data_IF_805370419516
#
_entry.id   IF_805370419516
#
_cell.length_a   1.000
_cell.length_b   1.000
_cell.length_c   1.000
_cell.angle_alpha   90.00
_cell.angle_beta   90.00
_cell.angle_gamma   90.00
#
_symmetry.space_group_name_H-M   'P 1'
#
loop_
_entity.id
_entity.type
_entity.pdbx_description
1 polymer ?
#
# COMPACT_ATOMS: atom_id res chain seq x y z
N UNK A 1 2.61 3.44 -5.58
CA UNK A 1 1.67 4.48 -5.12
C UNK A 1 1.34 4.86 -6.75
N UNK A 2 0.05 5.14 -6.89
CA UNK A 2 0.07 6.43 -8.36
C UNK A 2 0.53 7.50 -8.48
N UNK A 3 1.32 7.69 -7.38
CA UNK A 3 1.37 9.33 -6.91
C UNK A 3 3.37 9.66 -7.63
N UNK A 4 3.66 10.38 -7.93
CA UNK A 4 4.92 11.29 -9.17
C UNK A 4 6.02 10.54 -7.78
N UNK A 5 6.83 9.66 -8.22
CA UNK A 5 7.88 9.02 -7.79
C UNK A 5 9.55 10.26 -7.12
N UNK A 6 9.30 11.20 -7.91
CA UNK A 6 10.05 12.38 -7.15
C UNK A 6 9.32 12.78 -5.64
N UNK A 7 8.04 13.14 -5.44
CA UNK A 7 7.29 13.81 -5.12
C UNK A 7 7.34 12.44 -3.63
N UNK A 8 6.80 11.65 -4.34
CA UNK A 8 7.43 10.42 -2.77
C UNK A 8 8.83 10.39 -2.44
N UNK A 9 9.99 10.27 -2.95
CA UNK A 9 10.96 10.32 -3.14
C UNK A 9 11.80 11.30 -2.11
N UNK A 10 11.39 12.59 -2.72
CA UNK A 10 11.50 14.13 -1.93
C UNK A 10 10.77 14.06 -0.08
N UNK A 11 9.64 13.95 -0.22
CA UNK A 11 9.15 13.46 0.67
C UNK A 11 9.66 12.62 1.89
N UNK A 12 10.11 11.92 1.40
CA UNK A 12 11.15 10.44 2.48
C UNK A 12 12.54 11.20 2.39
N UNK A 13 12.97 11.91 1.53
CA UNK A 13 14.39 12.37 1.68
C UNK A 13 13.76 14.03 3.44
N UNK A 14 12.70 14.69 2.93
CA UNK A 14 12.48 15.78 3.74
C UNK A 14 12.43 15.13 5.30
N UNK A 15 12.07 14.11 5.46
CA UNK A 15 11.92 13.20 6.65
C UNK A 15 12.59 12.29 7.26
N UNK A 16 14.14 12.04 6.67
CA UNK A 16 15.13 10.92 6.63
C UNK A 16 14.40 9.63 6.64
N UNK A 17 13.57 9.55 5.85
CA UNK A 17 12.28 7.89 6.23
C UNK A 17 13.46 7.03 5.03
N UNK A 18 14.46 7.61 3.94
CA UNK A 18 15.31 6.51 2.79
C UNK A 18 15.63 5.72 2.93
N UNK A 19 16.21 5.53 4.57
CA UNK A 19 16.99 4.12 4.96
C UNK A 19 16.05 3.17 5.49
N UNK A 20 14.49 3.09 5.33
CA UNK A 20 13.27 2.36 5.81
C UNK A 20 13.10 1.35 4.50
N UNK A 21 12.91 1.99 3.38
CA UNK A 21 12.22 1.88 2.00
C UNK A 21 13.16 1.11 1.19
N UNK A 22 13.25 -0.29 0.73
CA UNK A 22 14.20 -0.71 -0.06
C UNK A 22 13.26 -0.53 -1.54
N UNK A 23 12.45 -0.15 -2.21
CA UNK A 23 11.92 0.05 -3.18
C UNK A 23 10.95 0.77 -3.12
N UNK A 24 11.10 1.87 -4.21
CA UNK A 24 9.42 2.94 -4.59
C UNK A 24 8.82 2.43 -5.54
N UNK A 25 7.83 2.17 -6.09
CA UNK A 25 6.82 1.88 -7.37
C UNK A 25 6.44 3.28 -7.27
N UNK A 26 6.20 4.10 -8.21
CA UNK A 26 5.28 5.02 -9.17
C UNK A 26 5.47 5.71 -9.76
N UNK A 27 4.64 6.11 -10.47
CA UNK A 27 4.69 7.10 -11.44
C UNK A 27 5.84 7.97 -11.93
N UNK A 28 6.08 7.47 -12.85
CA UNK A 28 8.22 8.11 -13.14
C UNK A 28 7.05 9.19 -14.69
N UNK A 29 8.12 10.39 -14.78
CA UNK A 29 7.87 11.49 -15.88
C UNK A 29 9.14 10.94 -16.44
N UNK A 30 9.49 11.26 -17.86
CA UNK A 30 10.63 11.39 -18.50
C UNK A 30 10.83 12.94 -18.54
N UNK A 31 12.18 13.38 -18.93
CA UNK A 31 12.34 14.72 -19.04
C UNK A 31 13.50 14.81 -20.18
N UNK A 32 13.41 15.92 -20.72
CA UNK A 32 14.35 16.24 -21.82
C UNK A 32 15.47 16.78 -21.66
N UNK A 33 16.43 17.18 -22.30
CA UNK A 33 17.98 17.54 -22.00
C UNK A 33 17.77 18.96 -21.06
N UNK A 34 16.60 19.85 -21.21
CA UNK A 34 16.57 20.98 -20.68
C UNK A 34 15.57 20.84 -19.08
N UNK A 35 15.91 19.43 -18.83
CA UNK A 35 14.67 18.92 -17.28
C UNK A 35 12.92 19.07 -17.94
N UNK A 36 12.67 19.58 -18.88
CA UNK A 36 11.06 19.68 -18.82
C UNK A 36 10.26 18.60 -19.12
N UNK A 37 9.36 18.52 -18.29
CA UNK A 37 8.56 17.48 -18.78
C UNK A 37 8.14 16.73 -19.94
N UNK A 38 8.43 15.79 -20.62
CA UNK A 38 8.36 15.02 -22.00
C UNK A 38 6.58 14.40 -21.94
N UNK A 39 6.98 13.44 -21.01
CA UNK A 39 5.85 12.55 -21.13
C UNK A 39 5.96 11.53 -20.14
N UNK A 40 4.75 11.01 -19.84
CA UNK A 40 4.62 9.95 -18.77
C UNK A 40 5.58 8.42 -19.06
N UNK A 41 6.79 8.55 -17.96
CA UNK A 41 7.85 7.31 -19.15
C UNK A 41 7.04 6.03 -18.09
N UNK A 42 6.63 5.97 -16.96
CA UNK A 42 6.14 4.91 -16.31
C UNK A 42 4.74 5.04 -15.28
N UNK A 43 3.51 4.34 -15.28
CA UNK A 43 2.54 4.75 -14.32
C UNK A 43 2.07 3.14 -13.90
N UNK A 44 1.74 3.78 -13.03
CA UNK A 44 1.17 2.85 -11.31
C UNK A 44 -0.11 2.35 -11.52
N UNK A 45 -0.97 2.39 -12.33
CA UNK A 45 -2.48 2.14 -12.18
C UNK A 45 -2.80 0.42 -11.40
N UNK A 46 -3.93 0.06 -11.58
CA UNK A 46 -4.93 -1.37 -11.32
C UNK A 46 -3.98 -2.45 -11.41
N UNK A 47 -3.75 -2.74 -12.59
CA UNK A 47 -2.91 -3.98 -12.90
C UNK A 47 -1.44 -3.82 -12.49
N UNK A 48 -0.44 -2.82 -12.86
CA UNK A 48 0.41 -2.84 -12.63
C UNK A 48 1.18 -2.51 -11.02
N UNK A 49 0.00 -2.70 -9.81
CA UNK A 49 -0.06 -2.56 -8.45
C UNK A 49 -0.16 -4.35 -8.17
N UNK A 50 -0.97 -4.05 -8.41
CA UNK A 50 -0.72 -6.19 -8.38
C UNK A 50 0.43 -6.66 -8.82
N UNK A 51 1.23 -6.20 -10.49
CA UNK A 51 2.36 -6.88 -10.71
C UNK A 51 3.41 -6.25 -10.05
N UNK A 52 3.28 -5.15 -9.32
CA UNK A 52 4.72 -4.89 -8.54
C UNK A 52 4.63 -6.04 -7.38
N UNK A 53 2.94 -6.21 -6.78
CA UNK A 53 3.26 -7.21 -5.82
C UNK A 53 3.92 -8.50 -5.66
N UNK A 54 3.52 -9.36 -6.69
CA UNK A 54 4.46 -10.31 -7.37
C UNK A 54 5.92 -10.34 -7.39
N UNK A 55 6.44 -9.23 -8.05
CA UNK A 55 7.81 -8.66 -7.98
C UNK A 55 7.79 -8.75 -6.63
N UNK A 56 7.43 -8.10 -5.87
CA UNK A 56 7.97 -7.81 -4.49
C UNK A 56 7.95 -9.43 -3.90
N UNK A 57 7.05 -10.01 -4.24
CA UNK A 57 6.83 -11.54 -3.64
C UNK A 57 7.95 -12.91 -3.86
N UNK A 58 8.37 -12.50 -5.64
CA UNK A 58 9.38 -13.52 -5.97
C UNK A 58 10.76 -13.16 -5.57
N UNK A 59 11.11 -11.77 -5.36
CA UNK A 59 12.00 -11.26 -4.96
C UNK A 59 12.26 -9.97 -5.72
N UNK A 60 13.34 -8.77 -5.57
CA UNK A 60 13.04 -7.94 -5.96
C UNK A 60 13.81 -7.64 -7.44
N UNK A 61 14.68 -8.59 -7.19
CA UNK A 61 15.69 -8.74 -8.93
C UNK A 61 15.24 -9.86 -9.32
N UNK A 62 13.98 -10.44 -9.14
CA UNK A 62 13.82 -11.55 -10.37
C UNK A 62 12.78 -11.05 -11.47
N UNK A 63 12.74 -11.60 -12.51
CA UNK A 63 11.21 -11.26 -13.44
C UNK A 63 10.32 -11.67 -13.10
N UNK A 64 9.35 -11.00 -12.89
CA UNK A 64 7.68 -10.86 -12.90
C UNK A 64 7.34 -12.27 -13.15
N UNK A 65 8.20 -12.73 -14.58
CA UNK A 65 7.71 -13.89 -15.52
C UNK A 65 7.97 -14.98 -14.93
N UNK A 66 9.06 -14.95 -13.90
CA UNK A 66 10.15 -16.37 -13.75
C UNK A 66 9.20 -17.09 -13.11
N UNK A 67 8.79 -18.42 -13.36
CA UNK A 67 8.20 -19.63 -12.70
C UNK A 67 8.69 -19.67 -11.92
N UNK A 68 8.16 -19.48 -10.43
CA UNK A 68 8.75 -19.69 -9.18
C UNK A 68 7.60 -20.34 -7.81
N UNK A 69 8.19 -21.49 -7.49
CA UNK A 69 7.04 -22.21 -6.64
C UNK A 69 7.90 -21.94 -5.06
N UNK A 70 8.60 -21.02 -4.72
CA UNK A 70 8.57 -20.22 -3.76
C UNK A 70 8.83 -18.57 -4.17
N UNK A 71 8.44 -18.42 -2.87
CA UNK A 71 7.99 -16.83 -3.00
C UNK A 71 9.06 -16.30 -1.65
N UNK A 72 10.27 -15.53 -1.80
CA UNK A 72 11.05 -14.72 -0.74
C UNK A 72 10.30 -13.78 -0.09
N UNK A 73 8.97 -13.56 -0.10
CA UNK A 73 7.98 -13.18 0.98
C UNK A 73 6.59 -13.02 0.20
N UNK A 74 6.39 -14.42 0.77
CA UNK A 74 4.83 -15.00 0.46
C UNK A 74 3.64 -13.56 0.96
N UNK A 75 2.75 -13.75 0.08
CA UNK A 75 2.16 -13.06 0.01
C UNK A 75 0.90 -12.97 1.73
N UNK A 76 0.73 -13.50 2.38
CA UNK A 76 0.15 -13.85 3.45
C UNK A 76 1.13 -13.24 4.52
N UNK A 77 2.66 -13.12 4.48
CA UNK A 77 2.85 -11.97 5.01
C UNK A 77 3.60 -10.67 4.78
N UNK A 78 2.42 -10.09 4.06
CA UNK A 78 2.38 -9.05 2.94
C UNK A 78 1.08 -7.73 4.27
N UNK A 79 1.46 -6.54 4.15
CA UNK A 79 0.30 -5.62 4.50
C UNK A 79 -0.02 -4.78 3.34
N UNK A 80 -0.60 -4.76 3.27
CA UNK A 80 -1.12 -3.88 2.13
C UNK A 80 -2.50 -2.64 2.36
N UNK A 81 -1.92 -1.14 1.81
CA UNK A 81 -2.92 -0.80 2.41
C UNK A 81 -3.05 0.51 1.04
N UNK A 82 -4.47 0.65 0.95
CA UNK A 82 -4.47 1.52 -0.07
C UNK A 82 -6.10 2.39 -0.23
N UNK A 83 -6.26 3.84 -0.70
CA UNK A 83 -6.83 4.57 -0.83
C UNK A 83 -8.31 4.52 -2.32
N UNK A 84 -8.25 3.29 -2.67
CA UNK A 84 -9.00 3.69 -4.15
C UNK A 84 -9.47 2.57 -5.07
N UNK A 85 -9.93 3.26 -5.66
CA UNK A 85 -10.23 2.17 -7.11
C UNK A 85 -9.25 1.31 -7.38
N UNK A 86 -8.09 2.04 -7.61
CA UNK A 86 -6.49 1.39 -8.33
C UNK A 86 -6.18 0.28 -7.54
N UNK A 87 -6.42 0.42 -6.25
CA UNK A 87 -6.24 -0.84 -5.07
C UNK A 87 -6.64 -1.89 -5.18
N UNK A 88 -8.01 -2.08 -5.81
CA UNK A 88 -8.66 -3.16 -5.86
C UNK A 88 -8.70 -4.39 -6.03
N UNK A 89 -7.89 -5.00 -7.09
CA UNK A 89 -7.27 -6.12 -7.46
C UNK A 89 -6.30 -6.52 -6.50
N UNK A 90 -5.45 -5.29 -5.88
CA UNK A 90 -3.73 -5.69 -4.90
C UNK A 90 -5.24 -5.82 -3.56
N UNK A 91 -5.83 -5.17 -3.60
CA UNK A 91 -6.55 -6.13 -1.82
C UNK A 91 -7.12 -7.25 -2.08
N UNK A 92 -7.65 -7.50 -3.32
CA UNK A 92 -8.21 -9.00 -3.86
C UNK A 92 -7.58 -9.92 -3.67
N UNK A 93 -6.29 -9.55 -4.44
CA UNK A 93 -5.13 -10.19 -4.24
C UNK A 93 -4.39 -10.97 -2.86
N UNK A 94 -4.06 -9.41 -2.11
CA UNK A 94 -3.78 -9.57 -0.62
C UNK A 94 -4.26 -10.77 0.65
N UNK A 95 -5.79 -10.60 0.25
CA UNK A 95 -6.73 -10.50 0.70
C UNK A 95 -7.21 -12.38 0.60
N UNK A 96 -7.28 -12.77 -0.29
CA UNK A 96 -7.19 -13.70 -0.87
C UNK A 96 -6.37 -15.21 -0.77
N UNK A 97 -5.00 -14.53 -0.38
CA UNK A 97 -3.53 -15.16 0.01
C UNK A 97 -3.13 -15.11 1.22
N UNK A 98 -4.16 -14.77 2.13
CA UNK A 98 -4.41 -14.69 3.58
C UNK A 98 -3.21 -13.31 4.55
N UNK A 99 -2.86 -12.63 3.27
CA UNK A 99 -2.36 -11.48 4.07
C UNK A 99 -3.44 -10.56 4.39
N UNK A 100 -2.96 -9.18 4.78
CA UNK A 100 -3.57 -8.46 5.41
C UNK A 100 -3.95 -6.75 4.57
N UNK A 101 -5.31 -6.58 4.39
CA UNK A 101 -5.55 -5.69 2.98
C UNK A 101 -6.08 -4.56 3.70
N UNK A 102 -6.05 -3.21 4.38
CA UNK A 102 -6.57 -2.24 4.56
C UNK A 102 -6.98 -1.06 4.15
N UNK A 103 -8.46 -0.72 3.62
CA UNK A 103 -8.73 0.48 2.95
C UNK A 103 -8.88 1.58 3.75
N UNK A 104 -8.13 2.36 3.15
CA UNK A 104 -8.36 3.52 3.87
C UNK A 104 -9.36 4.92 3.27
N UNK A 105 -9.69 5.71 4.20
CA UNK A 105 -10.64 7.02 3.64
C UNK A 105 -9.62 8.42 4.73
N UNK A 106 -10.18 9.48 3.71
CA UNK A 106 -9.81 10.74 4.56
C UNK A 106 -10.68 11.40 5.07
N UNK A 107 -10.30 11.91 6.10
CA UNK A 107 -11.49 12.56 6.77
C UNK A 107 -10.92 14.16 6.64
N UNK A 108 -11.69 14.64 5.88
CA UNK A 108 -11.81 16.11 5.21
C UNK A 108 -11.85 16.76 6.24
N UNK A 109 -11.04 17.96 6.57
CA UNK A 109 -10.91 19.02 7.39
C UNK A 109 -11.62 20.25 6.53
N UNK A 110 -12.48 21.00 7.80
CA UNK A 110 -12.91 23.02 7.11
C UNK A 110 -11.71 23.48 7.44
N UNK A 111 -11.93 25.12 7.20
CA UNK A 111 -10.49 25.36 6.73
C UNK A 111 -10.21 25.77 8.42
N UNK A 112 -11.00 25.98 9.39
CA UNK A 112 -10.99 25.90 11.19
C UNK A 112 -10.38 24.55 11.29
N UNK A 113 -9.82 24.19 10.98
CA UNK A 113 -9.59 22.39 11.26
C UNK A 113 -10.70 21.60 12.06
N UNK A 114 -11.80 21.84 12.11
CA UNK A 114 -12.78 20.95 12.44
C UNK A 114 -12.70 19.51 11.37
N UNK A 115 -13.60 18.76 11.48
CA UNK A 115 -13.95 17.49 10.53
C UNK A 115 -15.25 17.69 10.06
N UNK A 116 -14.80 18.17 8.60
CA UNK A 116 -16.39 18.36 7.44
C UNK A 116 -16.31 16.80 7.65
N UNK A 117 -17.58 16.82 8.38
CA UNK A 117 -19.03 15.36 8.59
C UNK A 117 -18.95 15.15 6.89
N UNK A 118 -19.89 15.70 6.24
CA UNK A 118 -20.06 15.26 5.01
C UNK A 118 -19.44 14.67 4.07
N UNK A 119 -17.98 15.60 3.78
CA UNK A 119 -16.92 15.03 2.46
C UNK A 119 -16.87 13.75 3.18
N UNK A 120 -16.52 13.85 4.87
CA UNK A 120 -15.85 12.57 5.55
C UNK A 120 -16.74 11.43 5.12
N UNK A 121 -18.01 11.73 5.66
CA UNK A 121 -19.07 10.37 5.21
C UNK A 121 -18.94 10.28 4.18
N UNK A 122 -18.95 10.86 2.76
CA UNK A 122 -18.77 10.37 1.35
C UNK A 122 -17.38 9.57 0.94
N UNK A 123 -16.46 10.04 1.66
CA UNK A 123 -15.17 9.08 1.67
C UNK A 123 -15.46 7.88 2.19
N UNK A 124 -16.11 7.79 3.55
CA UNK A 124 -16.01 6.67 3.89
C UNK A 124 -17.32 5.81 3.24
N UNK A 125 -18.21 6.15 3.08
CA UNK A 125 -19.26 5.34 1.84
C UNK A 125 -18.61 4.63 1.06
N UNK A 126 -17.60 5.22 0.09
CA UNK A 126 -16.96 4.98 -1.49
C UNK A 126 -16.00 3.75 -0.86
N UNK A 127 -15.13 3.97 0.15
CA UNK A 127 -14.46 3.00 0.74
C UNK A 127 -14.82 2.31 1.12
N UNK A 128 -16.28 1.95 2.11
CA UNK A 128 -17.11 0.75 2.94
C UNK A 128 -17.55 0.43 1.64
N UNK A 129 -18.11 0.33 0.89
CA UNK A 129 -18.85 -0.32 -0.27
C UNK A 129 -17.83 -0.99 -1.45
N UNK A 130 -16.53 -0.65 -2.10
CA UNK A 130 -15.57 -0.64 -2.72
C UNK A 130 -14.63 -2.15 -2.03
N UNK A 131 -14.39 -1.25 -0.69
CA UNK A 131 -13.45 -2.61 0.18
C UNK A 131 -14.35 -3.60 0.76
N UNK A 132 -14.59 -3.20 1.93
CA UNK A 132 -15.47 -4.00 3.02
C UNK A 132 -16.58 -4.80 2.37
N UNK A 133 -18.24 -4.47 1.96
CA UNK A 133 -19.22 -5.24 1.20
C UNK A 133 -18.51 -6.14 0.38
N UNK A 134 -17.68 -5.66 -0.38
CA UNK A 134 -17.28 -6.33 -1.52
C UNK A 134 -16.18 -7.26 -1.24
N UNK A 135 -16.25 -7.73 0.41
CA UNK A 135 -15.04 -8.32 0.68
C UNK A 135 -13.74 -8.17 0.38
N UNK A 136 -13.33 -7.15 -0.06
CA UNK A 136 -12.05 -7.21 -0.77
C UNK A 136 -10.86 -6.43 -0.22
N UNK A 137 -11.25 -5.80 1.14
CA UNK A 137 -10.10 -5.65 2.65
C UNK A 137 -10.57 -6.09 3.79
N UNK A 138 -9.88 -6.60 4.63
CA UNK A 138 -10.30 -6.70 5.89
C UNK A 138 -11.05 -5.64 6.52
N UNK A 139 -10.01 -4.44 6.39
CA UNK A 139 -10.82 -3.12 7.47
C UNK A 139 -10.90 -1.85 6.45
N UNK A 140 -11.53 -0.96 6.97
CA UNK A 140 -11.42 0.17 6.62
C UNK A 140 -11.40 1.24 7.84
N UNK A 141 -10.42 2.46 7.79
CA UNK A 141 -9.58 3.06 8.68
C UNK A 141 -9.57 4.63 8.41
N UNK A 142 -9.41 5.09 8.90
CA UNK A 142 -9.35 6.49 8.71
C UNK A 142 -7.54 6.40 8.38
N UNK A 143 -7.32 7.50 7.26
CA UNK A 143 -5.76 7.64 6.84
C UNK A 143 -5.18 8.45 7.72
N UNK A 144 -5.34 8.10 9.19
CA UNK A 144 -4.48 8.55 10.33
C UNK A 144 -3.37 8.54 10.77
N UNK A 145 -2.34 8.04 10.31
CA UNK A 145 -1.24 7.27 10.79
C UNK A 145 -0.49 7.85 12.74
N UNK A 146 -1.04 9.19 13.18
CA UNK A 146 -0.40 9.73 14.25
C UNK A 146 -0.40 8.39 15.38
N UNK A 147 0.39 8.31 16.36
CA UNK A 147 -0.08 7.61 17.37
C UNK A 147 -0.98 7.29 18.15
N UNK A 148 -1.58 6.65 18.19
CA UNK A 148 -2.57 6.00 19.21
C UNK A 148 -4.19 6.30 18.66
N UNK A 149 -3.87 6.68 17.01
CA UNK A 149 -4.88 6.22 16.18
C UNK A 149 -5.29 5.09 15.84
N UNK A 150 -6.20 4.53 15.19
CA UNK A 150 -7.11 3.22 14.96
C UNK A 150 -5.94 2.92 13.60
N UNK A 151 -5.87 3.76 12.60
CA UNK A 151 -4.56 2.83 11.48
C UNK A 151 -3.57 2.57 12.06
N UNK A 152 -2.76 3.57 13.02
CA UNK A 152 -1.29 3.19 14.10
C UNK A 152 -1.70 1.80 14.42
N UNK A 153 -2.47 1.82 15.75
CA UNK A 153 -3.01 0.69 16.49
C UNK A 153 -3.18 -0.75 15.86
N UNK A 154 -3.68 -0.43 14.15
CA UNK A 154 -4.36 -1.78 13.88
C UNK A 154 -2.61 -1.76 13.29
N UNK A 155 -2.04 -1.29 12.72
CA UNK A 155 -0.63 -1.55 12.34
C UNK A 155 0.43 -2.22 12.83
N UNK A 156 0.39 -1.68 14.14
CA UNK A 156 1.41 -2.03 14.99
C UNK A 156 0.78 -3.67 15.61
N UNK A 157 -0.53 -3.99 15.65
CA UNK A 157 -1.01 -5.50 16.08
C UNK A 157 -0.60 -6.27 14.72
N UNK A 158 -0.85 -5.97 13.41
CA UNK A 158 -0.85 -6.71 12.63
C UNK A 158 1.15 -6.86 12.53
N UNK A 159 1.44 -6.20 12.41
CA UNK A 159 3.21 -6.24 12.64
C UNK A 159 3.18 -7.34 13.68
N UNK A 160 2.99 -6.75 15.15
CA UNK A 160 3.37 -8.29 15.84
C UNK A 160 2.33 -9.06 15.58
N UNK A 161 1.35 -9.95 15.34
CA UNK A 161 1.37 -10.75 14.85
C UNK A 161 1.76 -11.31 13.73
N UNK A 162 2.39 -10.71 12.65
CA UNK A 162 3.26 -11.32 11.66
C UNK A 162 4.47 -11.63 12.14
N UNK A 163 4.83 -11.32 12.68
CA UNK A 163 6.31 -11.62 13.39
C UNK A 163 6.27 -12.94 14.59
N UNK A 164 5.18 -12.69 15.18
CA UNK A 164 4.77 -14.22 15.95
C UNK A 164 4.69 -15.19 14.89
N UNK A 165 3.97 -15.17 14.17
CA UNK A 165 3.56 -16.21 13.01
C UNK A 165 5.13 -16.50 12.20
N UNK A 166 5.92 -15.36 11.85
CA UNK A 166 7.40 -15.99 11.20
C UNK A 166 8.15 -16.80 12.05
N UNK A 167 7.97 -16.49 13.07
CA UNK A 167 8.76 -17.08 14.26
C UNK A 167 8.52 -18.25 13.89
N UNK A 168 7.11 -18.81 14.71
CA UNK A 168 6.52 -19.87 15.09
C UNK A 168 6.69 -21.00 13.42
N UNK A 169 6.27 -20.72 12.17
CA UNK A 169 6.72 -20.99 11.19
C UNK A 169 8.25 -21.25 10.96
N UNK A 170 9.26 -20.39 11.50
CA UNK A 170 10.89 -21.12 11.47
C UNK A 170 11.16 -21.98 12.09
N UNK A 171 10.36 -22.06 13.63
CA UNK A 171 10.58 -23.46 14.52
C UNK A 171 10.01 -24.72 14.28
N UNK A 172 9.05 -24.50 13.12
CA UNK A 172 8.42 -25.67 12.76
C UNK A 172 8.86 -26.81 11.69
N UNK A 173 9.83 -25.83 11.21
CA UNK A 173 10.92 -25.89 9.36
C UNK A 173 12.17 -26.72 10.07
N UNK A 174 13.13 -26.70 11.58
CA UNK A 174 13.94 -27.15 12.21
C UNK A 174 13.46 -28.22 12.28
#
# INVERSE_FOLDING_TARGET
SGGLERMVAGAFEAHNLNGYFKKIYACRLDEDENRNISYPKETVGHTIKTQKLYQIAKGLDKDVNEVTTEYTIPFENMIFIGDGLTDIPAFSLINSTGGISIAVYRESKNIDGTINQEKTLKDYEIGYKLAVESQRAKQLLPADYSSGKPLNLALLNYVKELCEKIKSDTFRNI
#
